data_IF_384659504026
#
_entry.id   IF_384659504026
#
_cell.length_a   1.000
_cell.length_b   1.000
_cell.length_c   1.000
_cell.angle_alpha   90.00
_cell.angle_beta   90.00
_cell.angle_gamma   90.00
#
_symmetry.space_group_name_H-M   'P 1'
#
loop_
_entity.id
_entity.type
_entity.pdbx_description
1 polymer ?
#
# COMPACT_ATOMS: atom_id res chain seq x y z
N UNK A 1 18.38 -16.14 7.84
CA UNK A 1 17.70 -17.66 7.99
C UNK A 1 17.15 -18.10 6.84
N UNK A 2 16.68 -19.18 7.22
CA UNK A 2 15.20 -19.75 6.46
C UNK A 2 14.21 -20.19 7.51
N UNK A 3 12.73 -19.41 6.81
CA UNK A 3 11.74 -20.21 8.05
C UNK A 3 11.13 -21.07 7.08
N UNK A 4 10.69 -22.46 7.52
CA UNK A 4 9.99 -23.13 7.47
C UNK A 4 8.38 -22.69 7.07
N UNK A 5 7.84 -23.19 5.97
CA UNK A 5 6.18 -22.69 6.56
C UNK A 5 5.44 -23.95 5.67
N UNK A 6 4.59 -24.27 6.83
CA UNK A 6 3.97 -25.68 6.72
C UNK A 6 2.86 -25.68 5.94
N UNK A 7 1.86 -24.85 6.13
CA UNK A 7 0.59 -24.88 5.40
C UNK A 7 0.53 -23.94 3.62
N UNK A 8 -0.57 -24.21 3.32
CA UNK A 8 -0.74 -23.13 2.31
C UNK A 8 -1.07 -22.05 2.48
N UNK A 9 -1.79 -21.28 3.67
CA UNK A 9 -2.13 -20.51 4.58
C UNK A 9 -1.06 -19.75 5.03
N UNK A 10 -0.25 -20.50 5.52
CA UNK A 10 1.25 -19.72 6.21
C UNK A 10 1.80 -19.59 4.61
N UNK A 11 2.05 -19.96 4.30
CA UNK A 11 2.58 -19.49 2.71
C UNK A 11 1.99 -18.20 2.04
N UNK A 12 0.91 -18.32 2.01
CA UNK A 12 0.32 -17.10 1.13
C UNK A 12 0.57 -16.25 2.10
N UNK A 13 0.15 -16.41 3.68
CA UNK A 13 0.51 -15.05 4.79
C UNK A 13 2.00 -14.60 4.73
N UNK A 14 2.81 -15.29 4.22
CA UNK A 14 4.25 -15.05 4.03
C UNK A 14 4.70 -14.54 2.88
N UNK A 15 4.05 -14.28 2.02
CA UNK A 15 3.89 -13.71 0.65
C UNK A 15 3.26 -12.82 0.89
N UNK A 16 2.40 -12.09 1.68
CA UNK A 16 1.82 -11.36 1.97
C UNK A 16 2.17 -10.22 3.05
N UNK A 17 3.50 -10.50 3.72
CA UNK A 17 4.03 -9.88 5.14
C UNK A 17 5.59 -9.27 5.08
N UNK A 18 5.78 -10.80 4.41
CA UNK A 18 7.60 -10.41 4.26
C UNK A 18 8.21 -10.15 2.33
N UNK A 19 7.25 -10.96 1.43
CA UNK A 19 7.99 -11.51 0.54
C UNK A 19 8.36 -12.57 -0.39
N UNK A 20 8.80 -13.06 -1.32
CA UNK A 20 8.93 -14.29 -2.06
C UNK A 20 9.42 -15.43 -0.94
N UNK A 21 8.45 -16.26 -1.73
CA UNK A 21 8.83 -18.12 -0.91
C UNK A 21 9.71 -18.68 -1.80
N UNK A 22 10.49 -19.56 -1.73
CA UNK A 22 11.16 -20.60 -2.07
C UNK A 22 10.53 -22.07 -2.34
N UNK A 23 10.32 -22.47 -3.23
CA UNK A 23 9.52 -23.72 -3.81
C UNK A 23 10.31 -24.71 -4.42
N UNK A 24 10.35 -25.67 -4.13
CA UNK A 24 10.44 -26.83 -4.94
C UNK A 24 9.53 -27.71 -5.52
N UNK A 25 10.01 -27.99 -6.57
CA UNK A 25 8.54 -28.96 -7.54
C UNK A 25 9.34 -29.62 -8.26
N UNK A 26 8.36 -31.26 -8.62
CA UNK A 26 8.93 -31.95 -9.00
C UNK A 26 9.04 -31.74 -10.85
N UNK A 27 10.17 -31.20 -11.94
CA UNK A 27 9.80 -30.42 -13.13
C UNK A 27 9.52 -31.50 -13.72
N UNK A 28 8.85 -31.35 -14.82
CA UNK A 28 8.19 -31.92 -15.64
C UNK A 28 8.45 -32.03 -17.25
N UNK A 29 8.80 -32.34 -18.52
CA UNK A 29 9.53 -32.44 -19.59
C UNK A 29 8.76 -31.23 -20.19
N UNK A 30 6.99 -31.09 -19.91
CA UNK A 30 6.12 -30.27 -20.77
C UNK A 30 6.22 -28.47 -20.03
N UNK A 31 6.87 -28.42 -18.72
CA UNK A 31 6.79 -27.29 -18.26
C UNK A 31 8.06 -26.13 -19.07
N UNK A 32 8.82 -26.74 -19.44
CA UNK A 32 9.77 -26.16 -20.41
C UNK A 32 9.63 -25.17 -21.86
N UNK A 33 8.29 -26.21 -21.91
CA UNK A 33 7.45 -25.33 -23.70
C UNK A 33 6.26 -24.82 -22.73
N UNK A 34 6.01 -24.56 -20.96
CA UNK A 34 4.91 -24.00 -21.12
C UNK A 34 4.99 -22.67 -21.81
N UNK A 35 3.32 -22.03 -22.22
CA UNK A 35 3.48 -20.69 -22.26
C UNK A 35 1.91 -19.88 -21.99
N UNK A 36 1.93 -19.18 -21.58
CA UNK A 36 0.67 -18.54 -20.81
C UNK A 36 -0.63 -18.32 -22.13
N UNK A 37 -2.02 -18.86 -22.42
CA UNK A 37 -2.46 -18.76 -23.16
C UNK A 37 -3.99 -18.80 -22.69
N UNK A 38 -5.03 -18.73 -23.58
CA UNK A 38 -6.01 -18.51 -23.02
C UNK A 38 -6.92 -19.78 -22.26
N UNK A 39 -6.45 -20.46 -23.10
CA UNK A 39 -7.20 -22.12 -23.15
C UNK A 39 -6.12 -23.22 -21.74
N UNK A 40 -4.80 -22.28 -21.31
CA UNK A 40 -3.78 -22.57 -20.43
C UNK A 40 -3.64 -21.71 -19.79
N UNK A 41 -4.18 -21.25 -19.10
CA UNK A 41 -4.04 -19.68 -18.26
C UNK A 41 -3.21 -20.28 -17.16
N UNK A 42 -3.31 -21.15 -16.23
CA UNK A 42 -2.50 -22.17 -15.34
C UNK A 42 -1.30 -23.53 -15.64
N UNK A 43 -0.61 -23.81 -15.32
CA UNK A 43 0.11 -24.93 -15.49
C UNK A 43 -0.16 -26.44 -15.14
N UNK A 44 -0.53 -27.22 -15.70
CA UNK A 44 -0.94 -28.49 -15.07
C UNK A 44 -0.13 -29.39 -15.75
N UNK A 45 0.71 -30.46 -15.52
CA UNK A 45 1.34 -31.57 -16.19
C UNK A 45 0.13 -32.30 -16.64
N UNK A 46 0.87 -32.44 -18.13
CA UNK A 46 -0.10 -33.14 -19.20
C UNK A 46 -0.02 -34.52 -18.89
N UNK A 47 -0.84 -35.12 -19.58
CA UNK A 47 -1.14 -36.83 -19.29
C UNK A 47 0.22 -37.08 -20.63
N UNK A 48 0.99 -37.83 -19.24
CA UNK A 48 2.37 -38.75 -20.34
C UNK A 48 3.66 -37.63 -20.05
N UNK A 49 3.10 -36.74 -19.64
CA UNK A 49 4.59 -35.61 -19.15
C UNK A 49 5.50 -36.59 -18.51
N UNK A 50 6.82 -36.80 -18.81
CA UNK A 50 8.15 -37.32 -17.56
C UNK A 50 8.67 -36.32 -16.75
N UNK A 51 9.05 -36.90 -15.62
CA UNK A 51 9.83 -36.30 -14.61
C UNK A 51 11.55 -35.80 -15.64
N UNK A 52 12.09 -34.60 -15.31
CA UNK A 52 13.27 -34.76 -15.92
C UNK A 52 14.13 -34.22 -14.34
N UNK A 53 13.79 -34.40 -13.21
CA UNK A 53 14.23 -34.50 -11.84
C UNK A 53 13.14 -33.27 -10.92
N UNK A 54 14.38 -32.23 -10.48
CA UNK A 54 13.64 -31.65 -9.19
C UNK A 54 14.10 -30.02 -9.66
N UNK A 55 13.47 -29.02 -9.61
CA UNK A 55 13.72 -27.37 -9.59
C UNK A 55 13.13 -26.81 -8.63
N UNK A 56 13.50 -25.36 -8.65
CA UNK A 56 13.87 -24.95 -7.64
C UNK A 56 12.92 -23.37 -8.21
N UNK A 57 11.83 -22.12 -7.73
CA UNK A 57 11.54 -21.19 -8.53
C UNK A 57 11.42 -20.24 -7.23
N UNK A 58 10.79 -18.58 -7.58
CA UNK A 58 10.38 -18.30 -6.53
C UNK A 58 8.80 -18.07 -6.50
N UNK A 59 7.56 -18.31 -5.41
CA UNK A 59 6.64 -17.83 -5.47
C UNK A 59 6.41 -16.52 -5.02
N UNK A 60 6.12 -15.67 -5.92
CA UNK A 60 5.57 -14.34 -5.72
C UNK A 60 4.75 -13.74 -5.18
N UNK A 61 3.63 -14.42 -5.60
CA UNK A 61 2.21 -13.93 -5.46
C UNK A 61 1.40 -15.42 -5.43
N UNK A 62 -0.06 -15.43 -5.49
CA UNK A 62 -1.28 -16.27 -5.50
C UNK A 62 -2.41 -15.94 -5.98
N UNK A 63 -3.15 -16.56 -6.67
CA UNK A 63 -4.47 -15.83 -7.37
C UNK A 63 -5.30 -17.33 -7.14
N UNK A 64 -6.16 -17.07 -6.10
CA UNK A 64 -7.12 -17.87 -5.69
C UNK A 64 -8.43 -18.14 -6.49
N UNK A 65 -8.77 -17.29 -7.42
CA UNK A 65 -9.35 -17.56 -8.65
C UNK A 65 -9.45 -18.51 -9.34
N UNK A 66 -7.86 -18.74 -9.87
CA UNK A 66 -7.35 -19.76 -10.90
C UNK A 66 -6.93 -20.90 -9.94
N UNK A 67 -6.61 -20.72 -8.61
CA UNK A 67 -5.87 -21.72 -7.84
C UNK A 67 -4.57 -21.80 -7.96
N UNK A 68 -4.33 -20.98 -8.60
CA UNK A 68 -2.88 -21.25 -8.62
C UNK A 68 -1.47 -20.60 -8.12
N UNK A 69 -0.30 -20.45 -7.75
CA UNK A 69 0.84 -20.22 -7.51
C UNK A 69 1.22 -18.89 -8.32
N UNK A 70 1.94 -17.83 -8.47
CA UNK A 70 2.38 -16.98 -9.05
C UNK A 70 4.26 -17.22 -8.88
N UNK A 71 4.77 -17.98 -9.78
CA UNK A 71 6.22 -17.96 -9.72
C UNK A 71 7.20 -17.59 -10.43
N UNK A 72 8.09 -16.82 -10.41
CA UNK A 72 9.07 -16.43 -11.19
C UNK A 72 10.04 -17.24 -11.52
N UNK A 73 10.30 -17.64 -12.60
CA UNK A 73 11.63 -18.89 -13.33
C UNK A 73 13.09 -18.40 -13.18
N UNK A 74 14.30 -19.15 -13.28
CA UNK A 74 15.11 -18.51 -13.11
C UNK A 74 16.00 -18.24 -15.00
N UNK A 75 14.44 -19.28 -16.14
CA UNK A 75 14.56 -19.03 -17.28
C UNK A 75 15.20 -17.73 -18.22
N UNK A 76 14.51 -17.01 -17.41
CA UNK A 76 14.85 -15.20 -17.98
C UNK A 76 13.10 -15.16 -18.88
N UNK A 77 13.23 -14.17 -19.16
CA UNK A 77 11.93 -12.94 -19.59
C UNK A 77 11.36 -13.60 -20.69
N UNK A 78 11.71 -14.50 -21.59
CA UNK A 78 11.67 -15.29 -22.82
C UNK A 78 10.47 -16.21 -22.91
N UNK A 79 10.43 -17.03 -21.48
CA UNK A 79 10.19 -18.24 -20.82
C UNK A 79 8.75 -17.75 -20.42
N UNK A 80 7.61 -18.40 -20.46
CA UNK A 80 6.61 -18.76 -19.85
C UNK A 80 5.60 -17.36 -20.55
N UNK A 81 5.12 -16.95 -18.98
CA UNK A 81 4.76 -15.48 -19.07
C UNK A 81 5.48 -14.58 -18.57
N UNK A 82 6.36 -14.11 -19.52
CA UNK A 82 7.48 -12.93 -19.09
C UNK A 82 8.55 -13.48 -18.51
N UNK A 83 9.09 -14.72 -18.07
CA UNK A 83 9.63 -14.94 -17.13
C UNK A 83 8.79 -15.93 -15.57
N UNK A 84 7.31 -15.57 -15.27
CA UNK A 84 6.73 -16.06 -14.58
C UNK A 84 5.61 -17.50 -15.00
N UNK A 85 4.75 -18.05 -13.99
CA UNK A 85 4.15 -19.26 -14.52
C UNK A 85 3.16 -18.78 -13.25
N UNK A 86 2.10 -19.34 -13.79
CA UNK A 86 1.14 -19.64 -12.88
C UNK A 86 0.73 -20.84 -12.61
N UNK A 87 1.33 -21.73 -11.56
CA UNK A 87 1.63 -22.95 -11.31
C UNK A 87 0.42 -23.58 -10.50
N UNK A 88 -0.31 -24.47 -10.87
CA UNK A 88 -1.43 -24.74 -10.44
C UNK A 88 -0.89 -25.36 -8.64
N UNK A 89 -2.31 -25.23 -7.60
CA UNK A 89 -2.10 -25.96 -6.27
C UNK A 89 -1.93 -27.23 -6.55
N UNK A 90 -0.84 -28.03 -5.40
CA UNK A 90 -1.22 -29.40 -5.70
C UNK A 90 0.01 -30.17 -6.77
N UNK A 91 0.66 -29.31 -7.40
CA UNK A 91 0.66 -30.02 -8.67
C UNK A 91 2.18 -30.01 -8.47
N UNK A 92 2.61 -31.32 -9.34
CA UNK A 92 4.38 -31.52 -9.30
C UNK A 92 4.69 -31.51 -8.27
N UNK A 93 3.92 -31.53 -6.87
CA UNK A 93 4.37 -32.19 -5.64
C UNK A 93 4.87 -31.08 -5.33
N UNK A 94 4.14 -29.35 -5.64
CA UNK A 94 4.73 -28.39 -4.92
C UNK A 94 4.38 -27.82 -3.76
N UNK A 95 3.05 -28.55 -3.26
CA UNK A 95 2.25 -28.19 -2.21
C UNK A 95 2.63 -29.70 -1.24
N UNK A 96 3.06 -30.64 -1.53
CA UNK A 96 4.00 -31.22 -0.65
C UNK A 96 5.62 -31.99 -0.05
N UNK A 97 5.96 -30.86 -0.63
CA UNK A 97 7.53 -30.16 0.00
C UNK A 97 7.12 -29.00 0.46
N UNK A 98 8.09 -28.94 1.63
CA UNK A 98 8.50 -27.97 2.48
C UNK A 98 8.42 -26.24 1.77
N UNK A 99 8.12 -25.65 1.84
CA UNK A 99 8.68 -23.94 1.35
C UNK A 99 8.99 -23.22 2.46
N UNK A 100 10.09 -22.60 1.85
CA UNK A 100 11.23 -21.81 2.49
C UNK A 100 10.77 -20.31 1.89
N UNK A 101 10.43 -19.49 3.59
CA UNK A 101 10.80 -18.21 3.65
C UNK A 101 12.09 -17.97 3.61
N UNK A 102 12.25 -16.28 3.62
CA UNK A 102 13.55 -15.23 4.08
C UNK A 102 13.79 -14.74 5.03
N UNK A 103 14.30 -15.10 6.36
CA UNK A 103 14.41 -14.47 7.63
C UNK A 103 15.32 -14.06 7.55
N UNK A 104 15.52 -12.61 8.86
CA UNK A 104 16.59 -11.59 8.21
C UNK A 104 17.03 -10.92 7.37
N UNK A 105 15.97 -10.47 6.69
CA UNK A 105 15.72 -9.32 5.46
C UNK A 105 14.85 -8.31 5.59
N UNK A 106 15.17 -7.11 5.05
CA UNK A 106 14.12 -5.93 4.70
C UNK A 106 13.14 -6.46 4.07
N UNK A 107 12.18 -6.37 4.81
CA UNK A 107 10.65 -6.56 3.44
C UNK A 107 10.65 -5.76 2.35
N UNK A 108 10.52 -6.47 1.25
CA UNK A 108 10.32 -5.48 0.06
C UNK A 108 9.14 -4.80 0.00
N UNK A 109 9.57 -3.93 -0.68
CA UNK A 109 8.10 -2.92 -0.73
C UNK A 109 6.92 -3.44 -0.73
N UNK A 110 6.57 -4.35 -1.06
CA UNK A 110 5.13 -4.71 -1.10
C UNK A 110 4.64 -5.03 -0.02
N UNK A 111 5.77 -5.87 1.04
CA UNK A 111 5.23 -5.92 2.49
C UNK A 111 4.69 -4.83 3.07
N UNK A 112 5.45 -3.87 2.51
CA UNK A 112 5.00 -2.33 3.15
C UNK A 112 3.92 -1.94 2.83
N UNK A 113 2.98 -2.21 2.04
CA UNK A 113 1.49 -2.12 2.12
C UNK A 113 0.70 -2.10 3.17
N UNK A 114 0.69 -2.57 4.13
CA UNK A 114 0.03 -2.74 5.50
C UNK A 114 0.58 -1.63 6.31
N UNK A 115 1.67 -0.95 6.52
CA UNK A 115 2.34 0.23 7.03
C UNK A 115 2.66 1.48 6.47
N UNK A 116 1.32 1.73 5.50
CA UNK A 116 0.93 3.02 5.08
C UNK A 116 -0.65 3.28 4.31
N UNK A 117 -0.76 4.65 4.46
CA UNK A 117 -1.88 4.89 3.67
C UNK A 117 -1.20 6.20 3.29
N UNK A 118 -2.76 6.25 2.04
CA UNK A 118 -1.88 7.86 1.39
C UNK A 118 -2.48 7.91 -0.02
N UNK A 119 -2.40 8.98 -0.78
CA UNK A 119 -2.42 8.99 -1.65
C UNK A 119 -1.56 8.68 -2.55
N UNK A 120 -0.17 8.33 -2.56
CA UNK A 120 0.91 7.55 -2.59
C UNK A 120 1.31 6.23 -1.94
N UNK A 121 2.28 5.72 -3.08
CA UNK A 121 2.93 4.56 -2.73
C UNK A 121 4.06 4.02 -3.61
N UNK A 122 5.00 3.82 -3.42
CA UNK A 122 6.24 3.29 -3.93
C UNK A 122 5.55 2.28 -4.79
N UNK A 123 6.24 1.85 -6.07
CA UNK A 123 5.37 1.25 -7.33
C UNK A 123 6.40 -0.06 -7.23
N UNK A 124 7.05 -0.12 -7.01
CA UNK A 124 8.47 -1.58 -6.65
C UNK A 124 8.82 -1.88 -7.97
N UNK A 125 8.68 -1.35 -8.99
CA UNK A 125 9.04 -1.68 -10.52
C UNK A 125 10.41 -0.96 -10.42
N UNK A 126 10.94 -0.65 -11.64
CA UNK A 126 12.07 -0.10 -12.25
C UNK A 126 13.49 -0.72 -11.31
N UNK A 127 14.83 -0.43 -12.02
CA UNK A 127 15.95 -1.10 -12.15
C UNK A 127 16.23 -0.21 -10.40
N UNK A 128 16.20 1.20 -10.14
CA UNK A 128 16.39 2.21 -9.15
C UNK A 128 15.81 2.18 -8.02
N UNK A 129 14.50 1.18 -7.98
CA UNK A 129 13.50 1.17 -6.77
C UNK A 129 12.93 2.47 -6.82
N UNK A 130 13.17 3.73 -7.30
CA UNK A 130 12.11 4.85 -6.88
C UNK A 130 11.18 5.78 -7.88
N UNK A 131 10.17 4.60 -8.32
CA UNK A 131 9.13 4.59 -9.12
C UNK A 131 8.08 4.66 -8.21
N UNK A 132 7.23 5.57 -8.42
CA UNK A 132 6.29 5.82 -7.02
C UNK A 132 4.53 5.89 -8.09
N UNK A 133 3.39 5.76 -7.74
CA UNK A 133 2.39 5.74 -8.14
C UNK A 133 1.95 7.04 -6.88
N UNK A 134 1.15 7.53 -7.67
CA UNK A 134 0.34 8.83 -7.13
C UNK A 134 -0.97 9.13 -7.61
N UNK A 135 -2.51 8.98 -6.90
CA UNK A 135 -3.40 9.09 -7.00
C UNK A 135 -3.82 11.15 -6.76
N UNK A 136 -4.42 11.18 -7.59
CA UNK A 136 -4.62 12.94 -7.20
C UNK A 136 -6.13 12.75 -7.57
N UNK A 137 -7.06 13.72 -6.93
CA UNK A 137 -8.50 14.24 -6.85
C UNK A 137 -8.31 15.12 -8.41
N UNK A 138 -9.20 14.43 -9.28
CA UNK A 138 -9.41 15.69 -10.89
C UNK A 138 -10.81 15.57 -11.28
N UNK A 139 -11.13 16.33 -11.70
CA UNK A 139 -12.55 17.26 -12.24
C UNK A 139 -12.58 16.92 -14.22
N UNK A 140 -11.04 16.38 -13.94
CA UNK A 140 -11.32 15.99 -16.01
C UNK A 140 -11.09 14.58 -16.06
N UNK A 141 -11.53 13.94 -14.64
CA UNK A 141 -11.68 12.57 -15.31
C UNK A 141 -12.33 12.36 -15.55
N UNK A 142 -12.80 10.93 -16.19
CA UNK A 142 -14.07 10.66 -16.65
C UNK A 142 -15.02 10.82 -15.68
N UNK A 143 -16.05 11.68 -15.72
CA UNK A 143 -17.08 12.44 -14.42
C UNK A 143 -16.62 12.55 -13.51
N UNK A 144 -15.30 13.09 -13.13
CA UNK A 144 -14.42 14.19 -12.27
C UNK A 144 -14.04 12.89 -10.71
N UNK A 145 -13.38 11.49 -11.29
CA UNK A 145 -12.95 10.71 -10.47
C UNK A 145 -11.23 11.53 -9.75
N UNK A 146 -10.73 10.04 -10.28
CA UNK A 146 -9.11 10.59 -9.96
C UNK A 146 -8.08 10.33 -11.05
N UNK A 147 -7.09 10.97 -10.83
CA UNK A 147 -5.94 10.91 -12.04
C UNK A 147 -4.73 9.96 -11.49
N UNK A 148 -3.99 9.17 -12.38
CA UNK A 148 -3.21 8.22 -11.52
C UNK A 148 -2.07 8.62 -12.40
N UNK A 149 -1.24 9.06 -11.52
CA UNK A 149 0.18 9.39 -11.98
C UNK A 149 1.62 8.75 -11.19
N UNK A 150 2.49 8.53 -12.23
CA UNK A 150 3.32 7.81 -12.34
C UNK A 150 4.47 8.49 -12.11
N UNK A 151 5.54 8.04 -10.99
CA UNK A 151 6.90 8.72 -11.40
C UNK A 151 7.76 7.89 -12.07
N UNK A 152 8.32 8.09 -12.98
CA UNK A 152 9.53 6.84 -13.02
C UNK A 152 11.06 7.21 -12.16
N UNK A 153 11.40 6.52 -11.54
CA UNK A 153 12.91 6.40 -11.12
C UNK A 153 14.40 6.67 -12.00
N UNK A 154 14.24 6.41 -12.88
CA UNK A 154 15.63 6.38 -13.46
C UNK A 154 15.74 8.03 -14.46
N UNK A 155 14.58 8.52 -15.10
CA UNK A 155 14.54 9.64 -15.53
C UNK A 155 14.22 10.74 -14.46
N UNK A 156 13.42 10.52 -13.64
CA UNK A 156 13.08 11.07 -12.19
C UNK A 156 11.45 12.03 -12.72
N UNK A 157 10.98 11.72 -14.14
CA UNK A 157 10.01 12.43 -14.59
C UNK A 157 8.58 12.41 -13.96
N UNK A 158 7.71 12.92 -13.77
CA UNK A 158 6.34 12.24 -13.78
C UNK A 158 5.58 12.37 -14.65
N UNK A 159 4.66 11.43 -14.68
CA UNK A 159 3.48 11.27 -15.87
C UNK A 159 1.97 10.92 -15.37
N UNK A 160 0.86 11.47 -16.54
CA UNK A 160 -0.19 10.78 -16.40
C UNK A 160 -0.30 9.04 -16.97
N UNK A 161 -1.17 8.40 -16.04
CA UNK A 161 -0.42 6.92 -16.83
C UNK A 161 -2.40 6.60 -17.17
N UNK A 162 -3.14 7.11 -16.05
CA UNK A 162 -4.60 7.41 -16.49
C UNK A 162 -5.41 8.25 -16.02
N UNK A 163 -6.32 8.54 -16.38
CA UNK A 163 -7.86 8.84 -15.63
C UNK A 163 -8.78 8.07 -15.33
N UNK A 164 -8.95 8.38 -14.09
CA UNK A 164 -10.12 7.15 -13.35
C UNK A 164 -11.17 8.18 -13.02
N UNK A 165 -12.70 6.82 -13.40
CA UNK A 165 -13.90 7.81 -12.76
C UNK A 165 -15.12 7.16 -13.29
N UNK A 166 -16.33 7.58 -12.95
CA UNK A 166 -17.36 6.94 -13.11
C UNK A 166 -18.63 8.18 -13.32
N UNK A 167 -18.53 9.21 -13.63
CA UNK A 167 -19.43 10.00 -13.68
C UNK A 167 -19.77 10.72 -12.26
N UNK A 168 -19.12 10.79 -11.46
CA UNK A 168 -19.34 11.08 -10.26
C UNK A 168 -17.91 11.90 -9.60
N UNK A 169 -17.88 13.19 -9.31
CA UNK A 169 -16.68 14.07 -8.59
C UNK A 169 -16.47 13.36 -7.38
N UNK A 170 -14.87 13.71 -6.69
CA UNK A 170 -14.13 13.12 -5.37
C UNK A 170 -13.96 14.15 -4.95
N UNK A 171 -14.14 14.21 -3.73
CA UNK A 171 -14.10 15.06 -2.64
C UNK A 171 -13.23 14.39 -1.58
N UNK A 172 -11.94 15.50 -1.96
CA UNK A 172 -10.84 15.24 -0.81
C UNK A 172 -9.74 14.48 -1.09
N UNK A 173 -9.41 12.95 -0.82
CA UNK A 173 -8.28 12.74 -0.60
C UNK A 173 -8.25 10.79 -1.16
N UNK A 174 -8.35 11.05 -2.13
CA UNK A 174 -8.30 9.15 -2.70
C UNK A 174 -7.04 8.35 -1.88
N UNK A 175 -7.10 7.31 -1.59
CA UNK A 175 -5.58 6.67 -1.28
C UNK A 175 -5.80 5.26 -1.78
N UNK A 176 -4.60 4.93 -1.84
CA UNK A 176 -3.98 3.93 -2.60
C UNK A 176 -3.64 2.76 -1.99
N UNK A 177 -3.91 1.42 -1.59
CA UNK A 177 -2.88 0.42 -1.10
C UNK A 177 -2.71 -0.43 -2.08
N UNK A 178 -1.48 -1.19 -1.93
CA UNK A 178 -1.34 -2.64 -2.56
C UNK A 178 -1.75 -3.41 -1.88
N UNK A 179 -2.59 -4.71 -2.49
CA UNK A 179 -3.25 -5.55 -2.15
C UNK A 179 -2.24 -7.00 -1.97
N UNK A 180 -2.97 -8.55 -1.67
CA UNK A 180 -2.47 -9.46 -1.83
C UNK A 180 -2.66 -10.25 -2.56
N UNK A 181 -3.98 -10.12 -3.36
CA UNK A 181 -4.91 -10.34 -4.58
C UNK A 181 -3.99 -9.81 -5.72
N UNK A 182 -3.57 -10.98 -6.23
CA UNK A 182 -2.33 -10.78 -7.60
C UNK A 182 -1.38 -9.81 -7.37
N UNK A 183 -1.31 -9.35 -6.05
CA UNK A 183 -0.18 -7.99 -6.12
C UNK A 183 -1.62 -6.56 -6.72
N UNK A 184 -2.68 -7.09 -7.03
CA UNK A 184 -3.43 -5.54 -7.44
C UNK A 184 -3.43 -4.33 -6.44
N UNK A 185 -3.31 -3.03 -6.96
CA UNK A 185 -4.12 -2.30 -6.15
C UNK A 185 -4.94 -1.57 -5.94
N UNK A 186 -5.78 -1.33 -4.64
CA UNK A 186 -6.84 -1.02 -4.38
C UNK A 186 -6.95 0.60 -4.10
N UNK A 187 -8.05 1.53 -4.52
CA UNK A 187 -8.43 2.70 -4.36
C UNK A 187 -9.71 2.87 -3.39
N UNK A 188 -9.25 3.74 -2.67
CA UNK A 188 -10.61 4.13 -2.05
C UNK A 188 -10.97 5.63 -1.99
N UNK A 189 -11.92 5.95 -2.58
CA UNK A 189 -11.81 7.86 -2.52
C UNK A 189 -13.18 8.24 -2.21
N UNK A 190 -13.90 9.34 -1.40
CA UNK A 190 -15.13 9.69 -1.05
C UNK A 190 -15.59 10.67 -2.49
N UNK A 191 -16.92 10.62 -2.59
CA UNK A 191 -17.30 10.55 -4.00
C UNK A 191 -18.57 12.42 -3.25
N UNK A 192 -18.84 12.66 -4.45
CA UNK A 192 -19.78 14.27 -3.96
C UNK A 192 -21.30 14.21 -3.47
N UNK A 193 -21.63 12.77 -3.88
CA UNK A 193 -22.94 12.44 -3.26
C UNK A 193 -22.73 11.23 -1.59
N UNK A 194 -20.98 11.83 -1.17
CA UNK A 194 -20.75 10.87 0.40
C UNK A 194 -20.50 9.81 0.30
N UNK A 195 -20.44 9.11 -1.18
CA UNK A 195 -20.21 7.45 -0.96
C UNK A 195 -19.03 7.33 -0.96
N UNK A 196 -18.19 6.13 -0.36
CA UNK A 196 -17.20 5.32 -0.71
C UNK A 196 -17.12 4.97 -1.75
N UNK A 197 -16.26 5.29 -3.06
CA UNK A 197 -15.81 4.20 -3.98
C UNK A 197 -14.68 3.59 -4.13
N UNK A 198 -14.89 1.97 -4.37
CA UNK A 198 -14.15 1.20 -4.10
C UNK A 198 -13.44 0.67 -5.55
N UNK A 199 -12.16 0.91 -5.70
CA UNK A 199 -11.70 0.41 -7.11
C UNK A 199 -10.20 -0.26 -7.48
N UNK A 200 -10.04 -2.02 -8.31
CA UNK A 200 -9.34 -2.04 -7.94
C UNK A 200 -8.61 -1.52 -9.46
N UNK A 201 -6.95 -1.73 -9.27
CA UNK A 201 -6.18 -2.09 -10.73
C UNK A 201 -5.31 -3.06 -10.80
N UNK A 202 -5.46 -4.15 -11.86
CA UNK A 202 -5.32 -4.96 -12.22
C UNK A 202 -3.73 -4.51 -12.74
N UNK A 203 -2.56 -4.92 -12.08
CA UNK A 203 -1.22 -4.65 -12.71
C UNK A 203 -0.76 -5.65 -13.89
N UNK A 204 -1.42 -7.04 -13.74
CA UNK A 204 -1.48 -7.65 -15.08
C UNK A 204 -1.77 -7.01 -16.45
N UNK A 205 -3.11 -6.64 -16.45
CA UNK A 205 -3.86 -5.82 -17.46
C UNK A 205 -3.86 -4.02 -17.66
N UNK A 206 -2.81 -4.00 -16.55
CA UNK A 206 -3.12 -2.14 -16.68
C UNK A 206 -4.44 -1.51 -16.52
N UNK A 207 -5.23 -2.04 -16.20
CA UNK A 207 -7.25 -1.36 -16.19
C UNK A 207 -7.22 -0.84 -15.11
N UNK A 208 -7.77 0.21 -14.16
CA UNK A 208 -8.88 0.43 -13.50
C UNK A 208 -10.07 -0.10 -13.69
N UNK A 209 -10.55 -0.95 -12.54
CA UNK A 209 -12.19 -0.95 -12.45
C UNK A 209 -12.75 -0.96 -11.21
N UNK A 210 -14.10 -0.27 -11.08
CA UNK A 210 -14.74 -0.24 -10.09
C UNK A 210 -15.22 -1.26 -9.17
N UNK A 211 -15.35 -1.08 -8.06
CA UNK A 211 -15.16 -2.84 -7.45
C UNK A 211 -16.68 -2.39 -6.55
N UNK A 212 -16.76 -1.73 -6.05
CA UNK A 212 -17.95 -1.33 -5.02
C UNK A 212 -17.91 -0.24 -4.85
N UNK A 213 -19.54 0.87 -4.16
CA UNK A 213 -19.85 1.24 -4.03
C UNK A 213 -20.49 1.65 -2.41
N UNK A 214 -19.76 1.85 -1.36
CA UNK A 214 -20.59 1.82 0.25
C UNK A 214 -21.03 3.42 0.11
N UNK A 215 -22.47 2.95 0.60
CA UNK A 215 -23.26 4.25 0.70
C UNK A 215 -23.68 4.23 2.41
N UNK A 216 -23.49 5.36 2.97
CA UNK A 216 -23.72 5.32 4.35
C UNK A 216 -23.43 6.87 4.63
N UNK A 217 -24.87 7.29 5.01
CA UNK A 217 -25.48 8.67 5.58
C UNK A 217 -24.55 9.22 6.24
N UNK A 218 -24.02 10.26 5.76
CA UNK A 218 -23.18 11.25 6.19
C UNK A 218 -21.43 11.02 6.63
N UNK A 219 -21.10 9.85 5.19
CA UNK A 219 -19.49 10.10 5.25
C UNK A 219 -19.02 12.21 5.05
N UNK A 220 -17.96 12.19 5.66
CA UNK A 220 -18.12 13.25 5.41
C UNK A 220 -16.11 13.67 5.53
N UNK A 221 -14.83 12.86 5.96
CA UNK A 221 -13.77 13.26 6.26
C UNK A 221 -13.04 12.54 5.17
N UNK A 222 -11.75 12.51 4.93
CA UNK A 222 -11.29 11.42 4.32
C UNK A 222 -10.42 10.29 4.70
N UNK A 223 -10.56 9.19 3.82
CA UNK A 223 -10.52 7.60 4.31
C UNK A 223 -9.48 7.59 4.45
N UNK A 224 -9.26 6.44 5.49
CA UNK A 224 -7.79 5.71 5.39
C UNK A 224 -8.22 4.06 5.27
N UNK A 225 -7.18 3.83 4.58
CA UNK A 225 -6.88 2.52 3.94
C UNK A 225 -5.95 1.99 4.65
N UNK A 226 -5.98 0.76 4.80
CA UNK A 226 -4.88 -0.64 4.77
C UNK A 226 -5.69 -2.33 4.57
N UNK A 227 -4.56 -3.22 4.64
CA UNK A 227 -5.06 -4.69 4.56
C UNK A 227 -4.45 -5.29 5.39
N UNK A 228 -5.30 -5.70 6.23
CA UNK A 228 -5.49 -6.57 7.56
C UNK A 228 -4.46 -8.07 7.10
N UNK A 229 -4.54 -8.97 7.99
CA UNK A 229 -3.70 -9.77 8.23
C UNK A 229 -4.30 -11.22 7.44
N UNK A 230 -5.43 -11.39 6.89
CA UNK A 230 -6.29 -12.15 6.42
C UNK A 230 -6.69 -11.72 4.89
N UNK A 231 -5.86 -10.83 3.89
CA UNK A 231 -6.19 -9.59 3.36
C UNK A 231 -7.34 -9.44 2.76
N UNK A 232 -8.07 -8.36 3.75
CA UNK A 232 -9.24 -7.96 4.33
C UNK A 232 -8.83 -6.27 4.30
N UNK A 233 -9.36 -5.73 3.23
CA UNK A 233 -9.25 -4.01 3.52
C UNK A 233 -10.12 -3.54 4.87
N UNK A 234 -9.40 -2.53 5.22
CA UNK A 234 -9.83 -2.20 6.54
C UNK A 234 -9.63 -0.35 5.95
N UNK A 235 -10.93 0.16 6.74
CA UNK A 235 -11.30 1.42 6.32
C UNK A 235 -11.38 2.25 7.46
N UNK A 236 -10.98 3.53 7.49
CA UNK A 236 -11.55 4.19 8.83
C UNK A 236 -12.18 5.68 8.10
N UNK A 237 -12.87 6.20 8.35
CA UNK A 237 -13.71 7.21 8.00
C UNK A 237 -14.61 7.91 9.05
N UNK A 238 -14.29 9.65 8.84
CA UNK A 238 -15.12 10.33 9.95
C UNK A 238 -16.48 10.51 9.06
N UNK A 239 -17.67 10.91 9.94
CA UNK A 239 -18.79 11.16 9.52
C UNK A 239 -19.58 12.23 9.71
N UNK A 240 -20.27 12.80 9.41
CA UNK A 240 -20.78 14.21 9.89
C UNK A 240 -21.53 14.46 11.38
N UNK A 241 -21.73 13.60 11.67
CA UNK A 241 -22.15 13.76 13.51
C UNK A 241 -21.04 14.23 14.19
N UNK A 242 -19.59 13.72 13.69
CA UNK A 242 -18.19 14.34 14.32
C UNK A 242 -17.85 12.78 15.19
N UNK A 243 -18.52 11.51 14.66
CA UNK A 243 -17.98 10.18 14.85
C UNK A 243 -17.10 9.94 13.58
N UNK A 244 -16.06 9.00 14.31
CA UNK A 244 -14.72 8.51 13.30
C UNK A 244 -14.99 6.90 13.33
N UNK A 245 -15.80 6.03 12.42
CA UNK A 245 -16.02 4.87 12.23
C UNK A 245 -14.97 4.00 11.24
N UNK A 246 -14.83 2.51 12.02
CA UNK A 246 -14.49 1.34 11.00
C UNK A 246 -15.73 0.69 10.97
N UNK A 247 -15.18 -0.50 10.86
CA UNK A 247 -16.81 -1.76 11.80
C UNK A 247 -17.59 -0.91 12.79
N UNK A 248 -17.01 -0.07 13.64
CA UNK A 248 -17.35 -0.28 15.04
C UNK A 248 -17.30 1.94 15.33
N UNK A 249 -17.93 2.32 16.35
CA UNK A 249 -17.06 3.71 16.23
C UNK A 249 -16.27 3.84 17.50
N UNK A 250 -14.81 4.24 16.82
CA UNK A 250 -13.53 4.93 16.95
C UNK A 250 -13.68 6.14 18.52
N UNK A 251 -14.39 7.17 17.94
CA UNK A 251 -14.18 8.03 18.26
C UNK A 251 -15.41 9.18 18.57
N UNK A 252 -15.40 10.39 19.12
CA UNK A 252 -16.85 11.57 18.82
C UNK A 252 -15.89 12.64 18.63
N UNK A 253 -16.58 13.55 18.64
CA UNK A 253 -15.91 14.76 18.60
C UNK A 253 -14.61 14.94 17.68
N UNK A 254 -14.59 14.41 16.63
CA UNK A 254 -13.51 14.42 15.68
C UNK A 254 -14.23 15.64 14.19
N UNK A 255 -13.10 16.00 13.67
CA UNK A 255 -13.10 17.19 12.83
C UNK A 255 -12.43 16.69 11.34
N UNK A 256 -11.67 16.10 11.09
CA UNK A 256 -11.16 15.53 10.27
C UNK A 256 -10.56 14.16 10.63
N UNK A 257 -10.60 13.53 9.40
CA UNK A 257 -9.88 11.73 9.12
C UNK A 257 -8.82 11.88 8.03
N UNK A 258 -8.36 11.38 7.69
CA UNK A 258 -7.35 11.02 6.77
C UNK A 258 -6.20 9.94 6.84
N UNK A 259 -5.60 9.87 5.54
CA UNK A 259 -4.67 8.51 5.49
C UNK A 259 -4.04 8.32 6.21
N UNK A 260 -4.49 7.97 7.50
CA UNK A 260 -3.27 7.63 8.81
C UNK A 260 -3.82 6.42 9.34
N UNK A 261 -4.30 5.68 8.41
CA UNK A 261 -4.58 3.84 9.43
C UNK A 261 -3.37 3.15 8.95
N UNK A 262 -2.70 2.66 9.94
CA UNK A 262 -1.34 2.18 9.79
C UNK A 262 -1.87 0.46 10.23
N UNK A 263 -2.05 -0.99 9.98
CA UNK A 263 -1.71 -2.05 10.54
C UNK A 263 -0.16 -2.35 10.72
N UNK A 264 0.30 -2.22 11.99
CA UNK A 264 1.53 -2.24 12.61
C UNK A 264 1.95 -3.78 12.69
N UNK A 265 3.27 -3.60 13.22
CA UNK A 265 3.82 -4.95 12.70
C UNK A 265 4.30 -5.09 14.63
N UNK A 266 3.69 -3.79 15.67
CA UNK A 266 4.08 -3.79 17.05
C UNK A 266 3.12 -4.73 17.35
N UNK A 267 3.33 -5.74 18.81
CA UNK A 267 2.76 -6.83 19.19
C UNK A 267 2.19 -8.01 18.19
N UNK A 268 2.90 -7.83 17.18
CA UNK A 268 3.09 -9.19 16.54
C UNK A 268 4.47 -9.94 16.60
N UNK A 269 4.21 -11.35 16.85
CA UNK A 269 4.88 -12.61 16.44
C UNK A 269 4.92 -13.21 14.77
N UNK A 270 5.53 -12.54 14.52
CA UNK A 270 5.67 -12.74 12.98
C UNK A 270 5.58 -13.89 12.95
N UNK A 271 6.46 -15.35 13.65
CA UNK A 271 6.31 -16.74 13.45
C UNK A 271 5.10 -17.33 14.32
N UNK A 272 4.27 -16.76 14.38
CA UNK A 272 2.97 -17.31 15.35
C UNK A 272 2.05 -17.27 14.27
N UNK A 273 1.14 -18.21 13.65
CA UNK A 273 -0.03 -17.47 13.06
C UNK A 273 -1.43 -17.15 14.20
N UNK A 274 -1.53 -17.28 15.45
CA UNK A 274 -2.32 -16.57 15.92
C UNK A 274 -1.35 -15.39 16.71
N UNK A 275 -0.68 -14.53 15.85
CA UNK A 275 -0.32 -13.47 16.06
C UNK A 275 -1.12 -12.18 15.66
N UNK A 276 -1.60 -11.29 15.84
CA UNK A 276 -1.92 -10.33 14.48
C UNK A 276 -1.28 -8.90 15.26
N UNK A 277 -0.57 -7.95 14.46
CA UNK A 277 -0.35 -6.52 14.53
C UNK A 277 -1.41 -5.72 15.08
N UNK A 278 -0.84 -4.88 16.11
CA UNK A 278 -1.64 -3.83 16.45
C UNK A 278 -2.16 -2.70 15.19
N UNK A 279 -3.39 -2.37 15.03
CA UNK A 279 -3.69 -0.91 13.83
C UNK A 279 -4.20 0.34 15.55
N UNK A 280 -3.49 1.44 14.12
CA UNK A 280 -3.46 2.63 14.52
C UNK A 280 -4.19 3.08 13.51
N UNK A 281 -4.50 4.58 13.94
CA UNK A 281 -5.20 5.56 13.15
C UNK A 281 -5.31 6.76 14.22
N UNK A 282 -4.59 8.00 13.20
CA UNK A 282 -4.85 9.38 13.56
C UNK A 282 -5.66 9.92 12.88
N UNK A 283 -6.78 11.12 14.56
CA UNK A 283 -7.82 12.01 13.64
C UNK A 283 -7.01 13.55 14.09
N UNK A 284 -7.94 14.46 13.79
CA UNK A 284 -8.11 15.52 14.37
C UNK A 284 -9.16 15.94 15.01
N UNK A 285 -9.59 16.19 16.73
CA UNK A 285 -10.92 16.64 17.35
C UNK A 285 -11.00 17.88 16.74
N UNK A 286 -12.30 17.93 17.64
CA UNK A 286 -13.27 19.08 17.30
C UNK A 286 -12.60 20.70 18.01
N UNK A 287 -11.20 20.39 19.48
CA UNK A 287 -10.64 21.15 20.21
C UNK A 287 -9.37 21.49 19.38
N UNK A 288 -8.88 21.20 18.23
CA UNK A 288 -7.78 21.03 17.13
C UNK A 288 -6.83 20.17 17.92
N UNK A 289 -6.71 18.84 18.78
CA UNK A 289 -5.36 18.14 19.46
C UNK A 289 -5.23 16.84 18.07
N UNK A 290 -4.56 16.98 17.92
CA UNK A 290 -3.94 15.32 17.00
C UNK A 290 -3.72 14.20 17.52
N UNK A 291 -4.81 13.26 17.81
CA UNK A 291 -5.08 12.11 18.70
C UNK A 291 -4.57 10.53 17.89
N UNK A 292 -4.16 9.87 17.91
CA UNK A 292 -3.96 8.49 17.96
C UNK A 292 -5.01 7.30 18.53
N UNK A 293 -5.20 6.56 18.14
CA UNK A 293 -6.28 5.74 18.29
C UNK A 293 -5.54 4.05 17.91
N UNK A 294 -5.77 3.41 18.85
CA UNK A 294 -5.11 2.28 18.62
C UNK A 294 -6.67 1.06 19.13
N UNK A 295 -6.15 -0.06 18.11
CA UNK A 295 -6.70 -1.46 18.98
C UNK A 295 -6.39 -2.79 18.39
N UNK A 296 -6.36 -4.27 19.03
CA UNK A 296 -5.14 -5.42 18.78
C UNK A 296 -6.26 -5.91 17.37
N UNK A 297 -4.95 -6.31 16.61
CA UNK A 297 -5.65 -6.72 14.85
C UNK A 297 -6.86 -7.93 15.16
N UNK A 298 -7.03 -8.85 16.17
CA UNK A 298 -7.92 -9.16 16.91
C UNK A 298 -9.05 -8.88 17.82
N UNK A 299 -9.00 -7.74 17.40
CA UNK A 299 -10.13 -7.70 18.54
C UNK A 299 -10.82 -5.76 17.56
N UNK A 300 -11.88 -5.70 18.22
CA UNK A 300 -12.62 -4.69 17.55
C UNK A 300 -12.86 -3.50 18.80
N UNK A 301 -11.91 -3.39 19.55
CA UNK A 301 -12.30 -2.54 20.84
C UNK A 301 -11.75 -1.08 20.72
N UNK A 302 -11.64 -0.32 20.39
CA UNK A 302 -10.32 0.82 20.17
C UNK A 302 -10.00 1.44 20.97
N UNK A 303 -9.02 2.08 21.55
CA UNK A 303 -8.48 2.88 22.95
C UNK A 303 -7.96 3.98 22.35
N UNK A 304 -8.33 4.91 23.02
CA UNK A 304 -7.68 6.16 22.59
C UNK A 304 -6.27 6.34 22.98
N UNK A 305 -5.06 6.58 22.52
CA UNK A 305 -3.94 7.40 22.81
C UNK A 305 -3.59 8.51 23.33
N UNK A 306 -2.36 8.36 22.76
CA UNK A 306 -1.37 10.12 22.81
C UNK A 306 -1.99 11.17 21.86
N UNK A 307 -1.94 12.43 22.40
CA UNK A 307 -2.10 13.76 21.50
C UNK A 307 -0.68 14.03 21.24
N UNK A 308 -0.74 14.22 20.30
CA UNK A 308 0.68 14.39 19.93
C UNK A 308 0.66 16.08 19.26
N UNK A 309 -0.43 16.74 18.85
CA UNK A 309 -0.27 18.20 18.47
C UNK A 309 -1.46 18.68 18.97
N UNK A 310 -1.68 20.09 18.92
CA UNK A 310 -2.84 20.89 19.13
C UNK A 310 -2.78 22.57 17.95
N UNK A 311 -4.23 22.83 18.12
CA UNK A 311 -4.11 24.12 17.40
C UNK A 311 -4.41 23.13 16.16
N UNK A 312 -4.38 21.99 15.34
CA UNK A 312 -4.30 21.33 13.89
C UNK A 312 -6.03 22.01 13.53
N UNK A 313 -5.44 22.73 12.31
CA UNK A 313 -7.13 22.96 11.69
C UNK A 313 -7.62 21.72 10.89
N UNK A 314 -8.77 21.90 9.65
CA UNK A 314 -9.66 21.42 9.12
C UNK A 314 -8.61 20.84 8.07
N UNK A 315 -7.38 19.55 8.33
CA UNK A 315 -6.79 19.13 7.19
C UNK A 315 -6.38 17.99 7.63
N UNK A 316 -6.42 16.70 6.87
CA UNK A 316 -6.02 15.68 7.08
C UNK A 316 -4.52 14.81 7.39
N UNK A 317 -4.83 14.55 8.24
CA UNK A 317 -3.43 13.45 8.88
C UNK A 317 -2.93 12.54 7.78
N UNK A 318 -1.80 12.79 7.79
CA UNK A 318 -1.06 11.18 6.75
C UNK A 318 -0.07 10.55 7.87
N UNK A 319 -0.08 9.18 7.92
CA UNK A 319 0.54 8.26 8.75
C UNK A 319 0.93 7.18 8.27
N UNK A 320 2.45 6.89 8.44
CA UNK A 320 3.18 5.41 7.61
C UNK A 320 3.51 5.10 9.10
N UNK A 321 3.93 3.57 8.90
CA UNK A 321 5.33 2.84 9.40
C UNK A 321 6.55 3.32 9.05
N UNK A 322 7.77 3.25 9.54
CA UNK A 322 8.68 3.04 8.53
C UNK A 322 9.23 2.03 9.37
N UNK A 323 10.49 1.73 8.20
CA UNK A 323 11.51 0.84 9.02
C UNK A 323 12.72 1.66 9.20
N UNK A 324 12.52 2.46 9.78
CA UNK A 324 13.78 3.30 10.44
C UNK A 324 14.36 2.67 11.84
N UNK A 325 15.78 2.03 11.70
CA UNK A 325 16.15 1.48 13.27
C UNK A 325 15.50 0.00 13.42
N UNK A 326 14.78 -0.18 12.83
CA UNK A 326 14.71 -2.15 12.64
C UNK A 326 15.91 -2.99 12.02
N UNK A 327 15.96 -3.57 12.58
CA UNK A 327 16.96 -4.85 12.89
C UNK A 327 16.58 -5.98 12.03
N UNK A 328 15.44 -6.38 11.96
CA UNK A 328 14.95 -7.45 10.61
C UNK A 328 12.99 -7.04 10.63
N UNK A 329 12.41 -8.05 10.31
CA UNK A 329 10.92 -8.16 10.22
C UNK A 329 10.33 -7.66 11.09
N UNK A 330 10.75 -8.72 12.15
CA UNK A 330 10.24 -8.52 13.32
C UNK A 330 10.49 -7.17 14.55
N UNK A 331 11.40 -5.93 13.89
CA UNK A 331 11.55 -5.21 14.63
C UNK A 331 10.78 -4.05 14.54
N UNK A 332 9.50 -3.77 15.30
CA UNK A 332 8.91 -2.29 14.92
C UNK A 332 9.37 -1.22 14.33
N UNK A 333 9.47 -0.23 13.43
CA UNK A 333 10.03 0.66 13.13
C UNK A 333 8.87 2.16 13.27
N UNK A 334 9.58 2.83 12.99
CA UNK A 334 8.58 4.41 14.10
C UNK A 334 7.58 4.72 13.26
N UNK A 335 6.52 5.33 13.56
CA UNK A 335 5.50 5.75 12.71
C UNK A 335 5.93 7.34 12.81
N UNK A 336 5.81 7.28 11.24
CA UNK A 336 5.96 8.87 11.05
C UNK A 336 4.88 9.72 10.56
N UNK A 337 4.39 10.53 10.55
CA UNK A 337 3.00 11.48 10.45
C UNK A 337 3.69 12.80 9.60
N UNK A 338 2.52 13.37 9.23
CA UNK A 338 2.88 14.58 8.11
C UNK A 338 1.31 15.14 8.26
N UNK A 339 0.92 16.66 8.66
CA UNK A 339 0.10 17.07 8.93
C UNK A 339 0.28 18.38 8.42
N UNK A 340 -0.74 19.27 7.59
CA UNK A 340 -0.51 20.99 7.55
C UNK A 340 -1.07 21.69 8.51
N UNK A 341 -0.34 22.69 9.31
CA UNK A 341 -0.82 23.62 10.50
C UNK A 341 -0.08 24.66 10.03
N UNK A 342 -1.15 26.15 10.02
CA UNK A 342 -0.86 27.31 9.55
C UNK A 342 -0.01 27.40 7.97
N UNK A 343 -0.27 26.51 7.46
CA UNK A 343 0.42 26.56 5.85
C UNK A 343 1.90 25.98 6.24
N UNK A 344 1.64 25.50 7.07
CA UNK A 344 3.38 24.55 7.08
C UNK A 344 2.92 23.16 7.05
N UNK A 345 3.96 22.38 6.89
CA UNK A 345 3.88 20.79 7.27
C UNK A 345 4.34 20.59 8.14
N UNK A 346 3.81 20.42 10.03
CA UNK A 346 4.39 19.54 10.96
C UNK A 346 4.51 18.32 10.69
N UNK A 347 5.95 17.82 10.94
CA UNK A 347 6.31 16.29 10.40
C UNK A 347 7.01 15.65 12.23
N UNK A 348 6.32 14.38 12.19
CA UNK A 348 5.96 13.95 13.83
C UNK A 348 6.79 12.72 13.80
N UNK A 349 7.53 12.22 14.25
CA UNK A 349 7.63 10.85 14.80
C UNK A 349 7.54 10.25 15.83
N UNK A 350 7.32 9.00 15.86
CA UNK A 350 7.29 8.21 17.21
C UNK A 350 7.70 7.03 17.20
N UNK A 351 8.87 6.95 18.06
CA UNK A 351 9.84 5.50 17.81
C UNK A 351 9.04 4.17 19.05
N UNK A 352 9.08 3.10 17.91
CA UNK A 352 8.17 1.98 18.84
C UNK A 352 9.26 0.93 19.04
N UNK A 353 10.97 0.92 18.89
CA UNK A 353 11.45 0.36 19.03
C UNK A 353 11.82 0.17 21.17
N UNK A 354 11.47 -0.64 21.47
CA UNK A 354 11.17 -0.76 22.84
C UNK A 354 10.40 -0.05 23.87
N UNK A 355 9.30 -0.31 23.33
CA UNK A 355 8.08 0.07 23.80
C UNK A 355 7.52 1.62 23.41
N UNK A 356 6.46 2.03 23.62
CA UNK A 356 5.53 3.02 22.93
C UNK A 356 6.40 4.51 23.67
N UNK A 357 7.38 5.12 22.71
CA UNK A 357 8.17 6.49 23.04
C UNK A 357 6.67 7.43 22.79
N UNK A 358 7.18 8.63 22.94
CA UNK A 358 6.23 9.62 23.03
C UNK A 358 6.61 9.96 21.43
N UNK A 359 5.57 11.08 20.58
CA UNK A 359 5.54 11.60 19.75
C UNK A 359 6.32 12.94 19.96
N UNK A 360 7.59 12.88 18.89
CA UNK A 360 8.26 14.17 18.96
C UNK A 360 8.34 15.14 17.34
N UNK A 361 7.86 16.39 17.53
CA UNK A 361 7.86 16.95 16.30
C UNK A 361 9.26 16.91 15.64
N UNK A 362 9.75 16.39 14.43
CA UNK A 362 11.52 16.71 14.04
C UNK A 362 11.65 17.64 13.31
N UNK A 363 10.39 18.11 12.20
CA UNK A 363 10.72 20.18 11.80
C UNK A 363 9.32 20.31 11.61
N UNK A 364 9.23 21.79 11.41
CA UNK A 364 8.07 22.34 10.34
C UNK A 364 8.16 22.69 9.42
N UNK A 365 7.83 22.81 7.90
CA UNK A 365 8.37 23.07 6.76
C UNK A 365 7.51 23.66 5.58
N UNK A 366 8.31 24.03 4.39
CA UNK A 366 6.88 24.79 3.54
C UNK A 366 6.13 25.97 3.97
N UNK A 367 5.62 26.72 3.22
CA UNK A 367 4.97 28.08 3.37
C UNK A 367 3.66 28.05 2.61
N UNK A 368 2.59 28.61 3.01
CA UNK A 368 1.31 27.88 2.23
C UNK A 368 0.81 26.74 1.81
N UNK A 369 0.96 25.30 2.58
CA UNK A 369 0.46 23.79 2.18
C UNK A 369 -0.71 24.04 2.55
N UNK A 370 -1.82 23.56 2.07
CA UNK A 370 -3.10 23.79 2.34
C UNK A 370 -2.61 21.80 3.23
N UNK A 371 -2.90 20.87 2.44
CA UNK A 371 -2.51 19.62 2.98
C UNK A 371 -1.40 19.04 2.37
N UNK A 372 -1.02 17.78 3.06
CA UNK A 372 -0.36 16.36 2.88
C UNK A 372 -1.39 15.43 1.85
N UNK A 373 -0.64 15.18 0.47
CA UNK A 373 -1.55 13.79 0.23
C UNK A 373 -0.95 12.27 0.36
N UNK A 374 0.18 12.22 0.78
CA UNK A 374 0.82 11.29 0.96
C UNK A 374 2.60 10.79 1.68
N UNK A 375 2.15 9.81 2.16
CA UNK A 375 3.89 10.42 2.77
C UNK A 375 3.90 8.49 2.67
N UNK A 376 5.46 7.98 2.31
CA UNK A 376 5.94 6.92 1.72
C UNK A 376 7.84 7.14 1.84
N UNK A 377 8.05 5.71 3.12
CA UNK A 377 9.44 5.70 2.84
C UNK A 377 9.95 4.53 1.67
N UNK A 378 10.69 5.37 0.63
CA UNK A 378 11.33 4.72 0.23
C UNK A 378 12.07 3.66 0.35
N UNK A 379 12.45 2.76 -0.59
CA UNK A 379 13.91 1.51 -0.35
C UNK A 379 14.97 1.72 -0.72
N UNK A 380 14.95 2.86 -1.83
CA UNK A 380 16.25 3.33 -2.09
C UNK A 380 16.51 4.73 -0.94
N UNK A 381 17.99 4.14 -0.47
CA UNK A 381 18.86 5.12 0.56
C UNK A 381 17.28 5.34 1.81
N UNK A 382 16.72 4.61 1.83
CA UNK A 382 15.56 4.74 3.36
C UNK A 382 14.87 6.05 3.32
N UNK A 383 14.78 6.92 1.87
CA UNK A 383 14.39 8.17 1.98
C UNK A 383 13.11 8.35 2.08
N UNK A 384 12.29 9.24 3.14
CA UNK A 384 10.93 9.40 2.70
C UNK A 384 10.47 10.50 1.79
N UNK A 385 9.68 10.54 1.30
CA UNK A 385 9.23 11.03 0.46
C UNK A 385 7.38 11.93 0.63
N UNK A 386 7.39 12.89 0.17
CA UNK A 386 6.17 13.49 0.56
C UNK A 386 5.32 14.29 -0.74
N UNK A 387 4.16 14.20 -0.77
CA UNK A 387 3.42 14.99 -1.95
C UNK A 387 2.18 15.96 -1.21
N UNK A 388 2.33 17.38 -1.17
CA UNK A 388 1.93 18.26 -0.80
C UNK A 388 1.19 19.39 -2.13
N UNK A 389 -0.21 20.21 -1.29
CA UNK A 389 -0.79 20.67 -1.91
C UNK A 389 -0.73 22.24 -1.82
N UNK A 390 -0.36 23.11 -2.27
CA UNK A 390 -0.59 24.48 -2.10
C UNK A 390 -1.59 25.28 -2.15
N UNK A 391 -2.16 26.42 -1.15
CA UNK A 391 -3.09 27.35 -1.29
C UNK A 391 -3.51 27.56 -2.73
N UNK A 392 -2.63 27.64 -3.62
CA UNK A 392 -2.25 28.22 -5.04
C UNK A 392 -2.52 26.95 -6.24
N UNK A 393 -3.22 25.63 -5.28
CA UNK A 393 -3.45 24.76 -6.02
C UNK A 393 -2.22 23.80 -7.03
N UNK A 394 -1.27 24.25 -6.35
CA UNK A 394 0.26 23.36 -7.13
C UNK A 394 0.47 21.93 -6.29
N UNK A 395 0.85 21.26 -6.75
CA UNK A 395 1.14 19.93 -6.28
C UNK A 395 2.92 20.60 -5.59
N UNK A 396 3.36 19.77 -4.85
CA UNK A 396 4.70 19.46 -4.71
C UNK A 396 5.49 18.50 -4.33
N UNK A 397 6.48 17.90 -5.04
CA UNK A 397 7.16 16.54 -4.42
C UNK A 397 7.80 16.77 -3.46
N UNK A 398 8.23 15.96 -2.30
CA UNK A 398 9.84 16.38 -1.50
C UNK A 398 10.32 15.07 -1.06
N UNK A 399 11.90 15.88 -0.55
CA UNK A 399 12.51 14.32 -0.21
C UNK A 399 12.88 14.26 1.19
N UNK A 400 13.10 13.52 2.17
CA UNK A 400 14.05 13.72 3.24
C UNK A 400 15.25 12.85 3.78
N UNK A 401 15.94 13.34 3.93
CA UNK A 401 17.14 12.49 4.29
C UNK A 401 18.17 13.07 5.19
N UNK A 402 17.08 13.80 6.51
CA UNK A 402 17.43 14.38 7.40
C UNK A 402 16.57 15.73 7.64
N UNK A 403 16.22 16.25 6.77
CA UNK A 403 15.32 17.42 6.20
C UNK A 403 15.01 17.73 4.82
N UNK A 404 13.14 17.85 5.11
CA UNK A 404 12.26 18.18 3.88
C UNK A 404 13.23 19.27 2.94
N UNK A 405 13.60 18.29 1.72
CA UNK A 405 13.68 19.83 0.56
C UNK A 405 12.39 18.85 -0.90
N UNK A 406 11.58 20.21 -1.56
CA UNK A 406 11.38 20.56 -2.37
C UNK A 406 12.52 19.87 -3.82
N UNK A 407 11.50 18.58 -4.15
CA UNK A 407 12.19 18.04 -5.33
C UNK A 407 11.92 18.42 -6.25
N UNK A 408 11.00 18.55 -6.68
CA UNK A 408 9.70 19.39 -7.75
C UNK A 408 8.84 19.79 -7.61
N UNK A 409 8.82 21.11 -8.42
CA UNK A 409 6.88 21.41 -8.22
C UNK A 409 6.12 20.72 -9.39
N UNK A 410 5.10 20.29 -9.57
CA UNK A 410 4.21 19.29 -10.45
C UNK A 410 3.57 20.91 -10.61
N UNK A 411 3.19 20.50 -11.55
CA UNK A 411 1.99 21.40 -12.14
C UNK A 411 0.62 21.17 -11.44
N UNK A 412 -0.65 21.75 -11.79
CA UNK A 412 -1.90 22.04 -11.22
C UNK A 412 -2.22 20.65 -11.50
N UNK A 413 -3.39 20.09 -11.13
CA UNK A 413 -4.15 18.50 -11.27
C UNK A 413 -4.83 18.78 -12.10
N UNK A 414 -5.14 19.73 -12.69
CA UNK A 414 -6.48 20.08 -13.79
C UNK A 414 -5.57 20.77 -15.14
N UNK A 415 -4.14 20.35 -15.31
CA UNK A 415 -3.34 21.07 -16.17
C UNK A 415 -3.17 20.05 -17.37
N UNK A 416 -4.01 21.05 -18.39
CA UNK A 416 -3.24 19.53 -19.91
C UNK A 416 -2.11 19.40 -20.16
N UNK A 417 -1.25 20.07 -19.40
CA UNK A 417 0.39 20.10 -19.93
C UNK A 417 1.08 18.68 -19.08
N UNK A 418 0.25 17.99 -18.48
CA UNK A 418 0.61 17.17 -18.08
C UNK A 418 1.23 15.88 -19.28
N UNK A 419 2.11 15.50 -18.96
CA UNK A 419 2.75 14.42 -20.27
C UNK A 419 2.15 13.24 -20.17
N UNK A 420 1.32 12.59 -20.95
CA UNK A 420 1.12 11.52 -20.65
C UNK A 420 1.80 10.45 -21.43
N UNK A 421 2.18 9.37 -20.87
CA UNK A 421 3.08 8.28 -21.44
C UNK A 421 2.24 7.13 -21.03
N UNK A 422 2.45 5.81 -21.64
CA UNK A 422 2.22 4.04 -21.24
C UNK A 422 2.90 4.11 -19.66
N UNK A 423 2.43 3.44 -18.71
CA UNK A 423 2.96 3.09 -16.97
C UNK A 423 4.46 2.90 -17.42
N UNK A 424 5.05 3.42 -16.35
CA UNK A 424 6.54 3.14 -16.16
C UNK A 424 6.51 1.46 -15.93
N UNK A 425 7.35 0.93 -17.23
CA UNK A 425 7.94 -0.46 -16.95
C UNK A 425 8.98 -0.67 -15.92
N UNK A 426 8.45 -1.52 -15.19
CA UNK A 426 9.64 -2.57 -14.40
C UNK A 426 9.90 -3.69 -15.00
N UNK A 427 11.31 -3.94 -15.46
CA UNK A 427 11.66 -5.39 -15.84
C UNK A 427 11.61 -6.38 -15.30
#
# INVERSE_FOLDING_TARGET
MYQALGTVEDQKKWLAEYGPVVATFQLYSDLGSWTRGDETPVYKVSNGSTTSGNHIALVVGYDDSQGAWIMKNSWGPNWGDKGFVYFAYGEANIDGWTKYGITNVNPDPWSRKRHQSGSMMQSGNGETHRNFKLLLASNDSAGGGFVHVERDGSSGLWSMASRVGNGSALVGQPVIVGTSTNRDLAAVFVDESRNLEQWSYSQANKTWMQVSRIEDDGIEGFPGVAQDDNSALLMVVRHADGTLKEVTRIATNITQSGPSLVVSNISRDIYSNSSSGNIYVVAVRSDGRLQLFSRPGNDTSWSAGEVLASSVGNTPPVMIQDFSDTENESSAGAFQLVVAVDGQVQHWRRNNSAGAGEWEMVEAVGKGVRHVWGLVQGSFGGKMHMVTEGTDGRVSYWEWDGTWRTVETLMPRDDEGWRTTDEVGGG
#
